data_IF_462442043196
#
_entry.id   IF_462442043196
#
_cell.length_a   1.000
_cell.length_b   1.000
_cell.length_c   1.000
_cell.angle_alpha   90.00
_cell.angle_beta   90.00
_cell.angle_gamma   90.00
#
_symmetry.space_group_name_H-M   'P 1'
#
loop_
_entity.id
_entity.type
_entity.pdbx_description
1 polymer ?
#
# COMPACT_ATOMS: atom_id res chain seq x y z
N UNK A 1 7.36 24.91 -19.37
CA UNK A 1 6.11 24.18 -18.62
C UNK A 1 5.75 23.75 -19.79
N UNK A 2 5.43 22.34 -20.38
CA UNK A 2 4.64 22.03 -21.37
C UNK A 2 3.16 22.07 -21.26
N UNK A 3 2.11 22.86 -21.35
CA UNK A 3 0.85 22.89 -21.05
C UNK A 3 0.73 21.09 -21.55
N UNK A 4 -0.01 20.53 -20.83
CA UNK A 4 -1.05 18.96 -21.10
C UNK A 4 -1.97 19.42 -22.40
N UNK A 5 -2.18 18.90 -23.30
CA UNK A 5 -3.06 19.31 -24.54
C UNK A 5 -4.54 19.29 -23.67
N UNK A 6 -4.94 20.19 -24.21
CA UNK A 6 -6.51 20.38 -23.75
C UNK A 6 -7.58 19.51 -23.89
N UNK A 7 -7.46 18.07 -24.20
CA UNK A 7 -8.06 16.69 -24.40
C UNK A 7 -7.35 15.53 -23.78
N UNK A 8 -6.54 15.71 -22.65
CA UNK A 8 -6.32 14.56 -22.19
C UNK A 8 -7.22 14.02 -21.15
N UNK A 9 -7.82 12.52 -21.36
CA UNK A 9 -8.73 12.42 -20.05
C UNK A 9 -8.12 12.25 -18.52
N UNK A 10 -8.43 12.72 -17.38
CA UNK A 10 -8.38 13.23 -16.44
C UNK A 10 -7.58 11.45 -15.80
N UNK A 11 -6.74 11.34 -15.18
CA UNK A 11 -6.22 10.42 -14.75
C UNK A 11 -5.26 9.66 -15.96
N UNK A 12 -4.50 9.85 -16.67
CA UNK A 12 -4.62 9.33 -18.14
C UNK A 12 -3.32 7.95 -17.87
N UNK A 13 -2.26 8.17 -16.14
CA UNK A 13 -2.02 6.89 -16.21
C UNK A 13 -2.79 5.72 -15.26
N UNK A 14 -3.60 6.19 -14.70
CA UNK A 14 -4.73 4.92 -14.30
C UNK A 14 -5.57 4.23 -15.25
N UNK A 15 -5.18 2.58 -14.81
CA UNK A 15 -5.62 1.89 -16.01
C UNK A 15 -7.41 1.48 -15.83
N UNK A 16 -8.14 1.28 -16.98
CA UNK A 16 -9.71 0.97 -16.95
C UNK A 16 -9.13 -0.61 -16.23
N UNK A 17 -10.45 -0.63 -15.24
CA UNK A 17 -11.75 -0.02 -14.97
C UNK A 17 -11.38 1.11 -14.00
N UNK A 18 -10.51 1.02 -13.13
CA UNK A 18 -10.48 2.25 -12.02
C UNK A 18 -10.39 3.42 -12.25
N UNK A 19 -9.90 3.96 -13.77
CA UNK A 19 -10.06 5.09 -14.05
C UNK A 19 -11.24 5.54 -13.92
N UNK A 20 -12.61 4.84 -14.54
CA UNK A 20 -13.98 4.96 -14.44
C UNK A 20 -14.19 5.28 -13.05
N UNK A 21 -13.98 4.35 -12.25
CA UNK A 21 -14.00 4.94 -10.63
C UNK A 21 -13.83 5.68 -10.31
N UNK A 22 -12.45 6.48 -10.32
CA UNK A 22 -11.78 7.80 -10.21
C UNK A 22 -12.75 8.92 -10.41
N UNK A 23 -12.75 8.76 -11.93
CA UNK A 23 -13.91 9.60 -12.42
C UNK A 23 -14.96 9.80 -11.62
N UNK A 24 -15.89 9.25 -11.03
CA UNK A 24 -17.27 8.93 -10.69
C UNK A 24 -17.23 9.14 -9.26
N UNK A 25 -15.87 9.25 -8.03
CA UNK A 25 -15.64 9.22 -7.16
C UNK A 25 -15.48 10.54 -6.98
N UNK A 26 -14.44 11.44 -7.97
CA UNK A 26 -14.13 12.70 -8.47
C UNK A 26 -15.46 13.58 -8.60
N UNK A 27 -16.11 13.12 -9.34
CA UNK A 27 -17.27 13.58 -9.46
C UNK A 27 -18.56 13.66 -8.52
N UNK A 28 -18.25 12.85 -7.07
CA UNK A 28 -19.12 12.69 -6.45
C UNK A 28 -18.78 13.51 -5.15
N UNK A 29 -17.59 13.50 -5.19
CA UNK A 29 -16.68 14.80 -3.92
C UNK A 29 -15.45 15.82 -4.84
N UNK A 30 -15.93 16.92 -4.79
CA UNK A 30 -15.46 18.26 -5.89
C UNK A 30 -14.04 18.15 -4.75
N UNK A 31 -13.50 17.91 -3.23
CA UNK A 31 -12.71 18.55 -2.72
C UNK A 31 -11.35 17.14 -3.34
N UNK A 32 -11.90 15.96 -3.87
CA UNK A 32 -11.17 15.41 -4.52
C UNK A 32 -10.22 15.09 -5.58
N UNK A 33 -11.26 16.05 -6.63
CA UNK A 33 -10.94 16.80 -8.07
C UNK A 33 -10.40 17.80 -7.52
N UNK A 34 -9.91 18.21 -7.21
CA UNK A 34 -8.49 19.45 -6.85
C UNK A 34 -7.22 19.04 -6.92
N UNK A 35 -6.64 17.41 -5.94
CA UNK A 35 -6.08 16.65 -5.68
C UNK A 35 -4.99 16.40 -7.24
N UNK A 36 -5.67 16.05 -7.87
CA UNK A 36 -4.39 16.30 -9.78
C UNK A 36 -4.82 17.55 -9.99
N UNK A 37 -5.05 18.26 -10.22
CA UNK A 37 -4.69 20.12 -10.62
C UNK A 37 -3.42 20.58 -9.57
N UNK A 38 -4.11 20.37 -8.87
CA UNK A 38 -2.51 20.60 -7.44
C UNK A 38 -1.73 20.05 -7.49
N UNK A 39 -1.56 18.52 -7.36
CA UNK A 39 -0.42 17.50 -7.04
C UNK A 39 -0.36 16.65 -8.71
N UNK A 40 -0.37 17.58 -9.86
CA UNK A 40 -0.14 16.83 -11.06
C UNK A 40 -0.87 15.21 -11.03
N UNK A 41 -0.40 14.07 -12.06
CA UNK A 41 -1.21 12.98 -12.02
C UNK A 41 -0.78 11.96 -11.17
N UNK A 42 -1.80 11.11 -11.01
CA UNK A 42 -2.13 10.18 -9.89
C UNK A 42 -1.06 9.19 -10.56
N UNK A 43 -0.33 9.00 -9.69
CA UNK A 43 1.00 7.82 -10.07
C UNK A 43 0.02 6.00 -9.80
N UNK A 44 0.30 5.76 -10.59
CA UNK A 44 -0.87 4.13 -10.42
C UNK A 44 0.51 3.04 -10.41
N UNK A 45 0.40 2.62 -8.72
CA UNK A 45 1.02 1.49 -8.67
C UNK A 45 0.29 0.45 -7.83
N UNK A 46 1.48 -0.81 -8.26
CA UNK A 46 0.58 -1.78 -8.03
C UNK A 46 1.84 -2.68 -6.87
N UNK A 47 1.40 -3.62 -6.21
CA UNK A 47 2.56 -4.24 -5.34
C UNK A 47 2.33 -6.39 -5.71
N UNK A 48 3.32 -6.96 -5.56
CA UNK A 48 3.50 -8.44 -5.86
C UNK A 48 2.32 -9.23 -4.99
N UNK A 49 1.87 -9.82 -5.13
CA UNK A 49 0.39 -10.89 -4.56
C UNK A 49 1.16 -11.64 -3.82
N UNK A 50 0.75 -12.35 -3.34
CA UNK A 50 1.14 -13.36 -2.45
C UNK A 50 2.50 -12.79 -0.81
N UNK A 51 3.46 -13.91 -0.57
CA UNK A 51 4.39 -13.91 0.69
C UNK A 51 5.06 -12.57 -0.01
N UNK A 52 5.52 -12.27 -1.09
CA UNK A 52 7.09 -11.17 -0.90
C UNK A 52 5.90 -9.73 -0.61
N UNK A 53 4.49 -9.67 -1.42
CA UNK A 53 4.08 -8.63 -0.68
C UNK A 53 3.75 -8.34 0.57
N UNK A 54 3.29 -9.41 0.90
CA UNK A 54 3.26 -9.27 2.68
C UNK A 54 4.58 -9.06 3.02
N UNK A 55 5.81 -9.30 2.86
CA UNK A 55 6.95 -9.38 3.14
C UNK A 55 7.65 -7.75 3.16
N UNK A 56 7.20 -7.46 1.74
CA UNK A 56 7.55 -5.82 1.46
C UNK A 56 6.53 -4.81 2.43
N UNK A 57 5.45 -5.00 3.20
CA UNK A 57 4.88 -4.28 4.21
C UNK A 57 5.24 -4.91 5.51
N UNK A 58 5.79 -5.65 5.81
CA UNK A 58 6.84 -5.86 7.04
C UNK A 58 7.91 -4.75 6.81
N UNK A 59 8.97 -5.06 5.93
CA UNK A 59 10.17 -4.02 5.83
C UNK A 59 9.45 -2.62 5.40
N UNK A 60 8.46 -2.14 5.08
CA UNK A 60 7.87 -0.92 5.20
C UNK A 60 7.73 -0.08 6.64
N UNK A 61 7.37 -1.26 7.69
CA UNK A 61 6.75 -0.40 8.55
C UNK A 61 7.59 0.17 9.63
N UNK A 62 7.18 1.49 10.13
CA UNK A 62 7.56 2.56 10.81
C UNK A 62 9.31 3.17 10.19
N UNK A 63 9.19 3.15 8.96
CA UNK A 63 10.61 3.68 7.96
C UNK A 63 9.92 4.61 6.59
N UNK A 64 10.77 5.50 6.34
CA UNK A 64 10.43 5.92 4.91
C UNK A 64 10.54 5.06 3.61
N UNK A 65 10.19 5.29 3.50
CA UNK A 65 9.93 4.79 1.71
C UNK A 65 11.28 4.92 1.07
N UNK A 66 12.32 5.37 1.41
CA UNK A 66 13.36 5.85 0.57
C UNK A 66 13.99 4.06 1.46
N UNK A 67 14.30 4.20 2.75
CA UNK A 67 14.61 3.15 3.42
C UNK A 67 14.43 1.62 3.29
N UNK A 68 12.90 1.97 2.85
CA UNK A 68 12.14 0.42 2.88
C UNK A 68 12.92 -0.33 1.40
N UNK A 69 12.79 0.71 0.75
CA UNK A 69 13.49 0.50 -0.92
C UNK A 69 14.66 0.10 -0.84
N UNK A 70 15.39 0.85 -0.15
CA UNK A 70 17.14 0.09 -0.41
C UNK A 70 17.38 -1.29 0.68
N UNK A 71 16.38 -1.54 2.03
CA UNK A 71 16.44 -2.56 2.69
C UNK A 71 15.44 -3.96 1.12
N UNK A 72 15.01 -3.47 0.93
CA UNK A 72 14.12 -4.45 -0.23
C UNK A 72 15.14 -5.14 -1.17
N UNK A 73 16.03 -3.71 -2.03
CA UNK A 73 16.57 -4.49 -2.59
C UNK A 73 17.56 -5.60 -2.19
N UNK A 74 18.33 -5.35 -1.13
CA UNK A 74 19.08 -6.00 -0.65
C UNK A 74 18.54 -7.41 -0.45
N UNK A 75 17.17 -7.06 0.36
CA UNK A 75 16.84 -8.66 0.71
C UNK A 75 16.66 -9.73 -0.47
N UNK A 76 16.02 -8.91 -1.35
CA UNK A 76 15.63 -9.76 -2.53
C UNK A 76 16.80 -10.40 -3.81
N UNK A 77 17.83 -9.75 -2.93
CA UNK A 77 19.12 -10.41 -4.10
C UNK A 77 19.48 -11.72 -3.23
N UNK A 78 19.48 -12.04 -1.96
CA UNK A 78 19.49 -13.01 -0.61
C UNK A 78 18.84 -14.04 -1.77
N UNK A 79 19.34 -15.49 -1.44
CA UNK A 79 18.59 -16.45 -2.32
C UNK A 79 17.55 -17.14 -1.57
N UNK A 80 16.23 -16.93 -2.07
CA UNK A 80 15.25 -17.88 -2.28
C UNK A 80 14.64 -16.83 -0.75
N UNK A 81 15.05 -15.83 -0.46
CA UNK A 81 14.20 -14.73 0.53
C UNK A 81 13.09 -14.28 0.07
N UNK A 82 12.94 -14.62 -0.93
CA UNK A 82 11.20 -13.95 -1.81
C UNK A 82 10.29 -15.32 -1.76
N UNK A 83 10.78 -16.66 -1.07
CA UNK A 83 9.80 -17.41 -1.15
C UNK A 83 10.19 -17.77 0.42
N UNK A 84 9.09 -18.83 0.54
CA UNK A 84 8.34 -18.92 2.05
C UNK A 84 9.39 -19.89 2.78
N UNK A 85 9.51 -20.75 1.92
CA UNK A 85 11.09 -22.27 2.26
C UNK A 85 12.21 -21.66 2.29
N UNK A 86 12.31 -21.05 1.33
CA UNK A 86 13.53 -20.26 1.21
C UNK A 86 14.19 -19.25 1.99
N UNK A 87 13.23 -18.22 2.56
CA UNK A 87 13.65 -17.14 3.52
C UNK A 87 13.88 -18.15 4.74
N UNK A 88 13.23 -19.08 5.19
CA UNK A 88 13.24 -20.17 6.55
C UNK A 88 14.53 -21.35 6.71
N UNK A 89 14.84 -20.29 5.39
CA UNK A 89 16.57 -21.01 5.38
C UNK A 89 17.79 -20.13 5.55
N UNK A 90 17.62 -19.20 5.57
CA UNK A 90 18.66 -17.65 5.46
C UNK A 90 18.35 -17.21 7.18
N UNK A 91 19.36 -17.17 8.14
CA UNK A 91 19.51 -17.07 9.46
C UNK A 91 19.26 -15.88 9.64
N UNK A 92 19.54 -15.13 10.85
CA UNK A 92 18.99 -13.89 11.32
C UNK A 92 20.30 -12.86 11.12
N UNK A 93 21.73 -13.24 11.11
CA UNK A 93 22.36 -12.75 10.32
C UNK A 93 22.48 -12.29 9.01
N UNK A 94 21.79 -13.02 8.34
CA UNK A 94 21.67 -12.74 6.68
C UNK A 94 20.62 -11.55 6.56
N UNK A 95 19.76 -11.55 7.17
CA UNK A 95 18.21 -11.07 7.10
C UNK A 95 18.50 -9.63 7.98
N UNK A 96 19.18 -9.69 8.89
CA UNK A 96 19.51 -8.77 9.38
C UNK A 96 21.12 -7.53 8.63
N UNK A 97 21.94 -8.08 7.68
CA UNK A 97 22.85 -7.65 7.01
C UNK A 97 21.94 -7.26 5.90
N UNK A 98 20.77 -7.99 5.64
CA UNK A 98 19.65 -6.97 4.51
C UNK A 98 19.47 -5.83 4.83
N UNK A 99 19.56 -5.24 6.40
CA UNK A 99 18.84 -4.26 6.95
C UNK A 99 17.44 -4.31 7.82
N UNK A 100 17.08 -5.98 8.19
CA UNK A 100 15.65 -5.72 8.65
C UNK A 100 16.37 -5.62 10.50
N UNK A 101 14.91 -4.80 11.03
CA UNK A 101 15.35 -4.82 12.70
C UNK A 101 14.86 -6.19 13.07
N UNK A 102 16.03 -6.63 14.67
CA UNK A 102 15.16 -7.58 14.66
C UNK A 102 13.64 -8.00 14.96
N UNK A 103 12.95 -7.49 15.36
CA UNK A 103 11.73 -7.38 15.24
C UNK A 103 11.43 -7.67 13.91
N UNK A 104 11.26 -6.98 12.88
CA UNK A 104 10.69 -7.87 11.57
C UNK A 104 11.57 -8.64 11.28
N UNK A 105 12.96 -9.63 11.61
CA UNK A 105 13.52 -10.70 11.37
C UNK A 105 12.33 -11.53 11.76
N UNK A 106 11.40 -11.69 13.27
CA UNK A 106 10.80 -12.23 13.59
C UNK A 106 9.42 -12.08 12.90
N UNK A 107 9.28 -11.13 12.43
CA UNK A 107 7.52 -11.13 11.63
C UNK A 107 8.20 -11.84 10.38
N UNK A 108 9.14 -12.07 10.28
CA UNK A 108 9.08 -12.58 8.56
C UNK A 108 8.72 -13.77 8.12
N UNK A 109 10.03 -14.62 9.91
CA UNK A 109 9.92 -15.79 10.22
C UNK A 109 7.93 -16.30 10.12
N UNK A 110 7.51 -15.41 10.92
CA UNK A 110 6.36 -15.81 11.18
C UNK A 110 5.22 -15.68 10.08
N UNK A 111 5.69 -14.83 9.13
CA UNK A 111 4.92 -14.74 8.10
C UNK A 111 5.50 -15.98 6.72
N UNK A 112 6.86 -16.42 6.66
CA UNK A 112 6.82 -17.55 6.08
C UNK A 112 6.61 -18.78 6.73
N UNK A 113 6.45 -18.94 7.91
CA UNK A 113 5.98 -20.83 8.35
C UNK A 113 4.43 -20.19 8.32
N UNK A 114 3.62 -18.97 8.65
CA UNK A 114 2.31 -19.01 7.94
C UNK A 114 1.85 -19.51 6.20
N UNK A 115 2.70 -19.49 5.27
CA UNK A 115 2.70 -19.68 3.85
C UNK A 115 3.13 -20.99 4.04
N UNK A 116 4.42 -21.56 5.00
CA UNK A 116 4.89 -22.67 4.58
C UNK A 116 4.00 -23.91 4.97
N UNK A 117 3.32 -23.44 6.54
CA UNK A 117 2.22 -24.76 6.72
C UNK A 117 0.75 -24.53 6.10
N UNK A 118 0.74 -23.46 4.73
CA UNK A 118 -0.89 -23.26 4.32
C UNK A 118 -1.78 -22.57 5.28
N UNK A 119 -1.55 -21.60 6.29
CA UNK A 119 -2.24 -21.55 7.27
C UNK A 119 -2.38 -19.85 6.46
N UNK A 120 -1.80 -19.56 5.71
CA UNK A 120 -1.71 -18.17 4.57
C UNK A 120 -1.32 -18.80 3.17
N UNK A 121 -2.35 -18.20 2.40
CA UNK A 121 -1.63 -18.37 0.73
C UNK A 121 -2.56 -17.34 -0.01
N UNK A 122 -1.62 -16.94 -1.28
CA UNK A 122 -2.37 -15.53 -2.33
C UNK A 122 -3.65 -16.44 -2.50
N UNK A 123 -3.52 -17.81 -2.78
CA UNK A 123 -5.04 -18.08 -3.24
C UNK A 123 -6.41 -17.74 -2.34
N UNK A 124 -5.62 -18.19 -1.29
CA UNK A 124 -6.74 -18.21 0.06
C UNK A 124 -7.51 -16.68 0.23
N UNK A 125 -6.18 -16.12 0.34
CA UNK A 125 -6.58 -14.24 1.04
C UNK A 125 -6.96 -13.86 -0.16
N UNK A 126 -6.95 -14.30 -1.26
CA UNK A 126 -7.87 -13.60 -2.51
C UNK A 126 -9.30 -13.79 -2.90
N UNK A 127 -9.49 -15.14 -2.34
CA UNK A 127 -10.79 -15.65 -1.60
C UNK A 127 -11.81 -15.40 -0.91
N UNK A 128 -11.30 -14.48 0.14
CA UNK A 128 -11.90 -14.19 1.26
C UNK A 128 -12.31 -12.69 0.94
N UNK A 129 -13.66 -12.83 1.73
CA UNK A 129 -14.02 -11.23 1.73
C UNK A 129 -12.86 -10.07 2.93
N UNK A 130 -13.16 -8.83 2.47
CA UNK A 130 -12.14 -7.85 2.53
C UNK A 130 -11.72 -8.04 4.43
N UNK A 131 -13.07 -7.31 5.12
CA UNK A 131 -12.73 -7.90 6.45
C UNK A 131 -12.28 -9.57 7.16
N UNK A 132 -12.66 -10.46 6.67
CA UNK A 132 -11.99 -12.03 6.69
C UNK A 132 -10.29 -12.02 6.21
N UNK A 133 -10.07 -11.18 5.62
CA UNK A 133 -8.68 -11.21 4.33
C UNK A 133 -8.02 -10.54 5.41
N UNK A 134 -8.25 -9.16 6.25
CA UNK A 134 -7.48 -8.81 6.73
C UNK A 134 -7.46 -9.23 8.37
N UNK A 135 -8.86 -9.88 9.01
CA UNK A 135 -8.71 -10.76 10.03
C UNK A 135 -7.27 -11.63 10.20
N UNK A 136 -7.67 -12.67 8.40
CA UNK A 136 -6.59 -13.79 8.71
C UNK A 136 -5.21 -13.36 8.72
N UNK A 137 -4.85 -11.96 7.83
CA UNK A 137 -3.28 -11.26 7.41
C UNK A 137 -2.95 -11.27 9.48
N UNK A 138 -3.91 -10.24 9.60
CA UNK A 138 -3.99 -9.25 11.26
C UNK A 138 -3.32 -10.87 12.34
N UNK A 139 -3.89 -11.85 12.14
CA UNK A 139 -3.26 -13.17 13.25
C UNK A 139 -1.98 -13.60 12.99
N UNK A 140 -1.43 -13.04 11.99
CA UNK A 140 0.40 -13.05 12.23
C UNK A 140 0.70 -12.48 12.67
N UNK A 141 1.91 -12.54 13.87
CA UNK A 141 3.09 -11.95 14.18
C UNK A 141 3.37 -11.04 13.58
N UNK A 142 3.20 -9.62 14.07
CA UNK A 142 3.69 -8.27 13.91
C UNK A 142 3.10 -7.93 12.11
N UNK A 143 1.76 -8.57 11.63
CA UNK A 143 1.20 -7.80 11.13
C UNK A 143 -0.24 -7.34 11.77
N UNK A 144 -0.12 -6.28 11.57
CA UNK A 144 -1.80 -5.12 12.03
C UNK A 144 -2.32 -5.18 10.76
N UNK A 145 -3.86 -4.54 10.94
CA UNK A 145 -4.51 -4.24 10.08
C UNK A 145 -4.18 -3.47 9.04
N UNK A 146 -3.75 -2.08 9.43
CA UNK A 146 -3.08 -1.44 8.66
C UNK A 146 -2.16 -2.09 7.69
N UNK A 147 -1.28 -2.87 7.58
CA UNK A 147 -0.40 -3.89 6.72
C UNK A 147 -1.22 -4.86 6.08
N UNK A 148 -2.61 -5.39 6.18
CA UNK A 148 -3.48 -5.69 5.64
C UNK A 148 -4.38 -5.36 4.85
N UNK A 149 -4.52 -3.97 5.31
CA UNK A 149 -5.43 -2.94 4.47
C UNK A 149 -4.40 -2.57 3.26
N UNK A 150 -3.28 -2.39 3.44
CA UNK A 150 -2.12 -1.90 2.07
C UNK A 150 -2.11 -2.60 1.29
N UNK A 151 -1.79 -4.20 2.11
CA UNK A 151 -1.36 -5.63 0.89
C UNK A 151 -3.22 -5.26 0.09
N UNK A 152 -4.16 -5.82 0.59
CA UNK A 152 -5.95 -5.78 -0.17
C UNK A 152 -5.98 -4.72 -1.31
N UNK A 153 -5.02 -3.59 -0.43
CA UNK A 153 -5.23 -2.26 -1.82
C UNK A 153 -4.69 -2.11 -3.05
N UNK A 154 -2.79 -2.51 -2.73
CA UNK A 154 -2.02 -2.27 -3.65
C UNK A 154 -1.44 -3.84 -4.13
N UNK A 155 -1.70 -4.92 -3.47
CA UNK A 155 -1.69 -6.31 -4.31
C UNK A 155 -2.56 -6.78 -4.99
N UNK A 156 -3.96 -7.02 -4.11
CA UNK A 156 -4.99 -7.32 -4.74
C UNK A 156 -5.99 -6.79 -5.52
N UNK A 157 -5.51 -5.10 -5.57
CA UNK A 157 -6.62 -3.85 -6.05
C UNK A 157 -7.80 -3.89 -5.36
N UNK A 158 -8.18 -4.52 -4.29
CA UNK A 158 -9.16 -4.55 -3.68
C UNK A 158 -9.49 -3.05 -4.01
N UNK A 159 -11.29 -2.57 -3.93
CA UNK A 159 -11.41 -0.73 -4.34
C UNK A 159 -12.08 -0.35 -3.20
N UNK A 160 -12.58 -1.30 -2.31
CA UNK A 160 -13.37 -0.59 -0.97
C UNK A 160 -12.76 -0.99 0.19
N UNK A 161 -11.52 -0.93 0.63
CA UNK A 161 -11.01 -1.25 1.51
C UNK A 161 -9.93 0.33 1.83
N UNK A 162 -10.02 0.57 3.00
CA UNK A 162 -10.07 2.15 3.55
C UNK A 162 -8.65 2.17 4.75
N UNK A 163 -7.65 2.44 4.73
CA UNK A 163 -6.36 2.07 6.03
C UNK A 163 -6.65 3.19 6.82
N UNK A 164 -8.01 3.49 7.23
CA UNK A 164 -8.10 4.64 8.21
C UNK A 164 -7.00 4.73 9.57
N UNK A 165 -6.12 4.23 9.71
CA UNK A 165 -5.08 4.47 10.97
C UNK A 165 -4.34 4.90 10.15
N UNK A 166 -3.88 5.12 9.18
CA UNK A 166 -2.77 5.71 8.48
C UNK A 166 -2.35 7.06 8.64
N UNK A 167 -1.50 7.44 9.05
CA UNK A 167 -1.02 9.01 9.36
C UNK A 167 -1.34 9.86 8.58
N UNK A 168 -1.13 9.37 7.23
CA UNK A 168 -0.75 10.32 5.86
C UNK A 168 -2.46 10.46 5.30
N UNK A 169 -2.72 9.16 5.27
CA UNK A 169 -4.07 9.87 4.93
C UNK A 169 -5.50 10.50 5.72
N UNK A 170 -4.75 10.40 7.07
CA UNK A 170 -5.67 11.01 8.10
C UNK A 170 -5.32 12.37 7.71
N UNK A 171 -3.95 12.67 7.79
CA UNK A 171 -3.13 14.30 7.51
C UNK A 171 -3.77 14.77 6.20
N UNK A 172 -3.78 14.02 4.86
CA UNK A 172 -3.96 14.67 3.90
C UNK A 172 -5.76 14.92 4.14
N UNK A 173 -6.52 14.26 4.58
CA UNK A 173 -8.12 14.33 5.03
C UNK A 173 -8.31 15.49 5.38
N UNK A 174 -7.45 15.90 7.00
CA UNK A 174 -7.65 17.05 7.14
C UNK A 174 -7.36 18.08 6.34
N UNK A 175 -6.21 18.77 5.79
CA UNK A 175 -6.49 19.06 5.12
C UNK A 175 -7.39 19.73 3.81
N UNK A 176 -7.58 18.99 2.97
CA UNK A 176 -8.42 18.40 1.89
C UNK A 176 -9.80 19.04 2.21
N UNK A 177 -10.47 18.42 3.58
CA UNK A 177 -11.65 18.75 4.17
C UNK A 177 -11.39 20.37 4.97
N UNK A 178 -10.26 20.32 5.02
CA UNK A 178 -10.33 21.95 6.48
C UNK A 178 -10.90 22.17 7.44
N UNK A 179 -10.19 20.37 7.73
CA UNK A 179 -10.87 19.83 9.76
C UNK A 179 -9.66 20.51 10.54
N UNK A 180 -9.94 21.19 11.60
CA UNK A 180 -9.22 22.05 12.43
C UNK A 180 -8.30 20.81 12.80
N UNK A 181 -8.43 19.83 13.27
CA UNK A 181 -7.13 18.89 13.56
C UNK A 181 -7.36 17.09 13.12
N UNK A 182 -6.28 16.59 12.71
CA UNK A 182 -6.25 15.25 12.19
C UNK A 182 -7.59 14.33 12.95
N UNK A 183 -8.31 13.81 12.07
CA UNK A 183 -9.19 12.53 12.24
C UNK A 183 -8.74 11.75 13.31
N UNK A 184 -9.05 11.31 14.30
CA UNK A 184 -8.77 9.61 14.77
C UNK A 184 -9.02 8.71 13.98
N UNK A 185 -8.88 7.34 13.75
CA UNK A 185 -9.19 6.12 12.77
C UNK A 185 -11.09 5.94 12.77
N UNK A 186 -11.61 6.28 13.82
CA UNK A 186 -12.84 6.28 14.01
C UNK A 186 -13.71 7.51 13.12
N UNK A 187 -13.23 8.73 12.93
CA UNK A 187 -13.75 9.55 12.30
C UNK A 187 -13.56 9.44 11.27
N UNK A 188 -12.18 9.32 10.89
CA UNK A 188 -11.76 9.25 9.56
C UNK A 188 -12.53 7.95 8.70
N UNK A 189 -12.76 7.09 9.15
CA UNK A 189 -13.89 6.07 8.76
C UNK A 189 -15.21 6.33 8.19
N UNK A 190 -15.31 7.23 9.32
CA UNK A 190 -16.97 7.32 8.82
C UNK A 190 -17.08 8.61 8.04
N UNK A 191 -16.03 9.17 8.14
CA UNK A 191 -15.71 9.93 6.53
C UNK A 191 -15.27 9.45 5.21
N UNK A 192 -15.22 8.86 5.61
CA UNK A 192 -14.58 7.73 4.44
C UNK A 192 -16.07 7.00 3.61
N UNK A 193 -16.76 6.82 4.19
CA UNK A 193 -18.18 5.73 4.00
C UNK A 193 -19.11 6.91 2.73
N UNK A 194 -18.75 7.86 2.60
CA UNK A 194 -19.12 8.94 1.38
C UNK A 194 -18.26 8.25 -0.36
N UNK A 195 -17.01 7.70 0.07
CA UNK A 195 -16.62 7.34 -1.11
C UNK A 195 -16.48 5.69 -1.27
N UNK A 196 -17.58 4.78 -0.88
CA UNK A 196 -18.17 3.47 -1.46
C UNK A 196 -18.93 3.76 -2.33
N UNK A 197 -18.71 2.42 -3.14
CA UNK A 197 -17.64 1.67 -3.34
C UNK A 197 -15.72 2.02 -3.81
N UNK A 198 -15.43 2.59 -3.51
CA UNK A 198 -14.20 2.93 -4.14
C UNK A 198 -13.48 3.60 -3.29
N UNK A 199 -13.49 3.41 -2.08
CA UNK A 199 -12.66 3.78 -0.51
C UNK A 199 -11.06 3.95 -1.47
N UNK A 200 -10.51 2.34 -1.46
CA UNK A 200 -9.30 2.09 -1.97
C UNK A 200 -8.90 3.38 -3.14
N UNK A 201 -9.30 3.86 -4.07
CA UNK A 201 -8.95 4.74 -5.26
C UNK A 201 -9.51 6.53 -3.78
N UNK A 202 -10.05 6.70 -3.28
CA UNK A 202 -9.86 7.84 -2.60
C UNK A 202 -8.27 8.14 -1.24
N UNK A 203 -8.25 6.67 -1.07
CA UNK A 203 -7.13 6.95 0.22
C UNK A 203 -5.80 6.67 -0.74
N UNK A 204 -5.79 6.03 -2.20
CA UNK A 204 -4.56 6.57 -3.22
C UNK A 204 -4.80 8.43 -3.15
N UNK A 205 -5.52 9.21 -3.31
CA UNK A 205 -5.65 10.26 -3.99
C UNK A 205 -5.44 11.12 -3.14
N UNK A 206 -5.60 10.65 -1.53
CA UNK A 206 -5.03 11.29 -0.37
C UNK A 206 -4.10 10.76 0.07
N UNK A 207 -3.13 9.70 -0.98
CA UNK A 207 -2.07 9.88 -0.19
C UNK A 207 -0.90 10.06 -1.27
N UNK A 208 -1.02 11.04 -2.62
CA UNK A 208 -0.35 11.69 -3.66
C UNK A 208 -0.84 12.84 -3.26
N UNK A 209 -2.08 13.50 -2.62
CA UNK A 209 -1.94 14.86 -1.78
C UNK A 209 -1.10 15.50 -0.66
N UNK A 210 -0.98 14.16 0.00
CA UNK A 210 -0.38 14.41 1.00
C UNK A 210 1.42 14.14 0.75
N UNK A 211 2.06 14.12 -0.26
CA UNK A 211 3.00 13.83 -0.82
C UNK A 211 3.37 15.42 -1.16
N UNK A 212 2.20 15.76 -2.06
CA UNK A 212 2.20 16.94 -2.44
C UNK A 212 2.39 18.39 -1.29
N UNK A 213 1.91 18.07 -0.21
CA UNK A 213 1.67 19.27 0.94
C UNK A 213 2.84 18.95 1.58
N UNK A 214 3.36 18.11 1.53
CA UNK A 214 4.79 17.96 2.45
C UNK A 214 6.10 17.89 1.40
N UNK A 215 5.97 17.81 0.38
CA UNK A 215 7.38 17.80 -0.40
C UNK A 215 7.92 16.78 -0.87
N UNK A 216 7.44 15.05 -0.18
CA UNK A 216 7.89 13.82 0.21
C UNK A 216 8.16 13.72 -1.64
N UNK A 217 9.02 12.97 -2.21
CA UNK A 217 8.99 12.80 -3.56
C UNK A 217 8.21 11.35 -3.74
N UNK A 218 7.38 11.44 -4.66
CA UNK A 218 7.06 10.09 -5.53
C UNK A 218 7.69 9.05 -4.93
N UNK A 219 6.88 7.52 -4.39
CA UNK A 219 7.21 6.61 -4.25
C UNK A 219 7.68 5.41 -5.62
N UNK A 220 8.74 6.31 -6.34
CA UNK A 220 8.57 5.61 -7.64
C UNK A 220 9.77 4.37 -7.82
N UNK A 221 10.59 4.16 -6.71
CA UNK A 221 11.77 3.87 -6.99
C UNK A 221 11.97 2.66 -5.75
N UNK A 222 10.31 1.94 -5.28
CA UNK A 222 10.70 0.42 -4.93
C UNK A 222 9.67 -0.39 -6.00
N UNK A 223 11.00 -1.35 -6.35
CA UNK A 223 11.00 -2.21 -7.85
C UNK A 223 9.58 -2.67 -7.12
N UNK A 224 8.37 -2.82 -8.14
CA UNK A 224 7.20 -3.20 -8.35
C UNK A 224 7.37 -4.93 -8.65
N UNK A 225 8.46 -5.07 -9.70
CA UNK A 225 8.94 -6.06 -9.92
C UNK A 225 10.05 -6.90 -9.35
N UNK A 226 9.99 -8.27 -8.99
CA UNK A 226 10.79 -8.98 -8.68
C UNK A 226 12.68 -8.27 -9.44
N UNK A 227 13.19 -9.39 -9.15
CA UNK A 227 14.71 -9.09 -9.79
C UNK A 227 14.13 -8.96 -11.68
N UNK A 228 15.00 -7.92 -12.65
CA UNK A 228 14.97 -8.54 -13.80
C UNK A 228 15.23 -9.62 -14.69
N UNK A 229 14.07 -11.00 -14.61
CA UNK A 229 14.52 -12.08 -15.37
C UNK A 229 13.89 -13.15 -14.59
N UNK A 230 12.70 -13.16 -13.95
CA UNK A 230 11.90 -13.93 -13.97
C UNK A 230 10.09 -14.17 -15.08
#
# INVERSE_FOLDING_TARGET
MRSAPANAPPFPHVPEPDRAAIERLVAADPDLARIEAAAGPLPWRRRADGFPGLLQAIVGQMISNQAAAAIWRRLAVLPGALEPAGLLRLNEAELRGAGLSRPKVVHAYALAEAFADGTLSAAKIAAMADEEAITAISAVRGMGRWSAEIYLLFALARRDVFPAGDIAVAGAAAALKGLPARPDPASLRALAEQWRPARSLAARLLWHHWRHLTGRPAIDDLPIDGPPGL
#
